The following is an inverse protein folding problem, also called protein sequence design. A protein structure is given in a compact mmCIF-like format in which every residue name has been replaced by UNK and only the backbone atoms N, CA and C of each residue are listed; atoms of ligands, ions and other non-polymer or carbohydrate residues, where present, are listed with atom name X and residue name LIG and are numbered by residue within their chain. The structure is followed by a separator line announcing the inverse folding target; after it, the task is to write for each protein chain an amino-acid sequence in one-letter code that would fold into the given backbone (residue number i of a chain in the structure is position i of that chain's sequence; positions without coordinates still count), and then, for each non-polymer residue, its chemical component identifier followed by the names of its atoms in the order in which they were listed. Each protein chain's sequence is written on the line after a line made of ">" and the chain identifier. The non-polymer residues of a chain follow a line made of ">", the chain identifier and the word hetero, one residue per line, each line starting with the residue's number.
data_IF_867086138930
#
_entry.id   IF_867086138930
#
_cell.length_a   1.000
_cell.length_b   1.000
_cell.length_c   1.000
_cell.angle_alpha   90.00
_cell.angle_beta   90.00
_cell.angle_gamma   90.00
#
_symmetry.space_group_name_H-M   'P 1'
#
loop_
_entity.id
_entity.type
_entity.pdbx_description
1 polymer ?
#
# COMPACT_ATOMS: atom_id res chain seq x y z
N UNK A 1 8.88 -12.22 13.94
CA UNK A 1 7.07 -12.85 13.41
C UNK A 1 7.42 -14.33 12.33
N UNK A 2 6.34 -15.19 12.97
CA UNK A 2 6.08 -16.56 12.17
C UNK A 2 5.59 -16.23 11.00
N UNK A 3 5.97 -17.32 10.12
CA UNK A 3 5.17 -16.80 8.65
C UNK A 3 3.98 -16.89 8.85
N UNK A 4 3.39 -17.74 9.53
CA UNK A 4 1.80 -18.26 9.21
C UNK A 4 0.93 -16.69 9.48
N UNK A 5 2.09 -15.88 10.51
CA UNK A 5 0.44 -14.51 11.06
C UNK A 5 0.39 -13.75 9.94
N UNK A 6 1.71 -13.95 8.75
CA UNK A 6 1.70 -12.99 7.37
C UNK A 6 0.90 -13.55 6.16
N UNK A 7 0.71 -15.02 6.37
CA UNK A 7 -0.34 -15.87 5.15
C UNK A 7 -1.53 -15.42 6.09
N UNK A 8 -1.56 -15.35 6.98
CA UNK A 8 -3.22 -15.28 7.57
C UNK A 8 -3.58 -13.96 7.26
N UNK A 9 -3.12 -13.10 7.78
CA UNK A 9 -3.41 -11.24 7.39
C UNK A 9 -3.22 -10.80 6.38
N UNK A 10 -2.81 -12.07 5.17
CA UNK A 10 -3.01 -11.35 3.43
C UNK A 10 -1.75 -10.88 3.36
N UNK A 11 -0.80 -10.10 4.24
CA UNK A 11 0.46 -9.88 3.59
C UNK A 11 1.79 -10.59 3.03
N UNK A 12 1.90 -11.77 3.27
CA UNK A 12 2.20 -12.44 2.05
C UNK A 12 2.15 -12.73 0.76
N UNK A 13 0.86 -12.73 0.29
CA UNK A 13 0.21 -12.18 -1.15
C UNK A 13 -0.08 -11.00 -1.44
N UNK A 14 -0.27 -10.00 -0.85
CA UNK A 14 -0.75 -9.06 -1.06
C UNK A 14 0.26 -7.65 -0.77
N UNK A 15 1.23 -7.51 0.05
CA UNK A 15 2.11 -6.77 0.26
C UNK A 15 2.96 -6.75 -0.46
N UNK A 16 3.10 -6.39 -1.37
CA UNK A 16 3.81 -6.55 -2.61
C UNK A 16 3.99 -4.94 -4.01
N UNK A 17 5.03 -4.97 -4.13
CA UNK A 17 5.14 -3.30 -5.11
C UNK A 17 5.20 -4.40 -6.24
N UNK A 18 4.65 -3.45 -7.60
CA UNK A 18 5.51 -3.87 -9.26
C UNK A 18 6.65 -3.15 -9.30
N UNK A 19 7.61 -4.50 -9.45
CA UNK A 19 9.35 -3.86 -9.65
C UNK A 19 9.22 -4.02 -11.32
N UNK A 20 10.30 -3.36 -11.77
CA UNK A 20 11.12 -3.64 -12.88
C UNK A 20 12.44 -3.15 -12.67
N UNK A 21 13.03 -3.83 -13.68
CA UNK A 21 14.48 -3.93 -13.92
C UNK A 21 15.13 -3.39 -15.31
N UNK A 22 15.75 -2.48 -14.82
CA UNK A 22 16.62 -1.93 -16.11
C UNK A 22 17.75 -2.96 -16.96
N UNK A 23 18.12 -3.03 -18.00
CA UNK A 23 18.71 -4.09 -18.94
C UNK A 23 20.17 -3.57 -18.82
N UNK A 24 19.81 -2.56 -18.92
CA UNK A 24 21.31 -1.95 -19.18
C UNK A 24 22.17 -1.63 -18.08
N UNK A 25 21.32 -1.08 -16.58
CA UNK A 25 22.47 -0.23 -15.32
C UNK A 25 21.83 -1.58 -14.53
N UNK A 26 21.29 -1.89 -14.43
CA UNK A 26 20.73 -3.53 -13.23
C UNK A 26 19.64 -2.26 -12.26
N UNK A 27 19.34 -1.28 -12.11
CA UNK A 27 18.80 -0.55 -11.30
C UNK A 27 17.16 -1.06 -11.23
N UNK A 28 16.75 -1.26 -9.79
CA UNK A 28 15.74 -1.69 -9.60
C UNK A 28 14.49 -0.23 -9.54
N UNK A 29 13.74 -0.55 -10.33
CA UNK A 29 12.27 0.78 -10.18
C UNK A 29 10.90 0.29 -9.77
N UNK A 30 10.25 1.18 -9.11
CA UNK A 30 9.10 0.35 -8.91
C UNK A 30 7.77 1.14 -10.11
N UNK A 31 7.32 0.38 -10.64
CA UNK A 31 6.60 0.64 -11.94
C UNK A 31 5.74 1.47 -12.23
N UNK A 32 5.18 2.01 -11.08
CA UNK A 32 3.77 3.15 -11.04
C UNK A 32 4.71 4.59 -10.82
N UNK A 33 6.01 4.15 -10.29
CA UNK A 33 6.80 5.71 -9.97
C UNK A 33 7.83 5.97 -11.54
N UNK A 34 8.16 4.75 -12.42
CA UNK A 34 8.93 5.57 -13.70
C UNK A 34 8.95 6.31 -14.40
N UNK A 35 7.07 6.82 -14.43
CA UNK A 35 6.59 8.07 -15.42
C UNK A 35 7.03 9.71 -14.63
N UNK A 36 6.87 8.93 -13.29
CA UNK A 36 7.08 10.30 -12.46
C UNK A 36 8.73 10.77 -12.63
N UNK A 37 9.49 9.54 -12.59
CA UNK A 37 10.82 10.04 -12.53
C UNK A 37 11.37 10.63 -13.52
N UNK A 38 10.77 10.19 -15.06
CA UNK A 38 11.19 10.36 -16.28
C UNK A 38 11.13 11.52 -16.52
N UNK A 39 10.19 12.55 -16.02
CA UNK A 39 9.42 13.57 -15.96
C UNK A 39 10.78 14.40 -15.63
N UNK A 40 11.80 13.98 -14.74
CA UNK A 40 12.57 14.79 -13.71
C UNK A 40 13.83 14.46 -14.36
N UNK A 41 13.99 13.04 -14.85
CA UNK A 41 15.22 12.83 -15.53
C UNK A 41 15.89 13.61 -16.47
N UNK A 42 17.74 13.99 -15.90
CA UNK A 42 18.36 15.29 -16.90
C UNK A 42 18.14 14.43 -18.18
N UNK A 43 18.36 13.24 -18.61
CA UNK A 43 18.16 13.20 -19.83
C UNK A 43 16.99 13.35 -21.17
N UNK A 44 15.70 13.47 -19.93
CA UNK A 44 14.43 13.28 -21.05
C UNK A 44 14.20 15.05 -21.16
N UNK A 45 14.82 15.84 -20.30
CA UNK A 45 14.69 17.61 -20.02
C UNK A 45 15.68 17.46 -21.16
N UNK A 46 16.88 17.21 -21.27
CA UNK A 46 17.57 17.79 -22.37
C UNK A 46 17.66 17.65 -23.70
N UNK A 47 16.70 15.67 -23.85
CA UNK A 47 16.43 15.73 -25.15
C UNK A 47 15.32 16.79 -25.70
N UNK A 48 13.85 17.19 -24.69
CA UNK A 48 13.26 17.88 -25.10
C UNK A 48 13.57 19.39 -25.80
N UNK A 49 14.86 19.68 -25.68
CA UNK A 49 15.34 20.72 -25.97
C UNK A 49 15.23 20.73 -27.62
N UNK A 50 15.64 19.25 -28.10
CA UNK A 50 15.83 18.84 -29.33
C UNK A 50 14.30 18.66 -30.20
N UNK A 51 13.25 19.07 -29.37
CA UNK A 51 12.00 19.15 -30.22
C UNK A 51 11.61 20.74 -30.64
N UNK A 52 10.92 20.62 -31.73
CA UNK A 52 10.05 21.66 -32.06
C UNK A 52 9.02 21.96 -31.43
N UNK A 53 8.55 22.97 -30.81
CA UNK A 53 6.67 22.99 -30.13
C UNK A 53 6.18 23.63 -31.29
N UNK A 54 5.44 23.11 -31.58
CA UNK A 54 4.58 23.55 -32.61
C UNK A 54 3.07 24.49 -32.11
N UNK A 55 3.27 25.79 -31.63
CA UNK A 55 2.73 26.81 -31.11
C UNK A 55 1.03 27.01 -31.28
N UNK A 56 0.51 25.72 -32.32
CA UNK A 56 -0.82 25.90 -32.65
C UNK A 56 -1.39 24.33 -32.15
N UNK A 57 -0.70 23.35 -31.80
CA UNK A 57 -1.55 22.20 -31.88
C UNK A 57 -1.00 21.05 -30.43
N UNK A 58 -0.32 21.35 -29.51
CA UNK A 58 0.57 20.66 -28.46
C UNK A 58 1.17 19.75 -29.09
N UNK A 59 1.51 19.35 -30.07
CA UNK A 59 1.74 18.19 -31.41
C UNK A 59 3.42 18.56 -31.38
N UNK A 60 4.13 17.58 -30.31
CA UNK A 60 5.67 17.62 -30.94
C UNK A 60 6.23 17.34 -32.31
N UNK A 61 6.62 17.95 -32.99
CA UNK A 61 8.02 18.11 -34.46
C UNK A 61 8.74 17.13 -33.95
N UNK A 62 8.98 16.04 -34.09
CA UNK A 62 10.53 15.33 -34.10
C UNK A 62 10.76 15.51 -34.98
N UNK A 63 12.26 15.93 -35.05
CA UNK A 63 13.54 16.48 -35.58
C UNK A 63 14.21 15.60 -35.56
N UNK A 64 14.44 14.32 -36.48
CA UNK A 64 15.52 13.12 -36.59
C UNK A 64 16.72 13.67 -36.62
N UNK A 65 17.22 14.51 -37.09
CA UNK A 65 18.58 14.87 -37.62
C UNK A 65 18.71 15.17 -35.90
N UNK A 66 18.13 16.63 -35.30
CA UNK A 66 18.55 17.01 -33.84
C UNK A 66 18.43 15.81 -33.11
N UNK A 67 17.55 15.00 -33.05
CA UNK A 67 17.79 13.56 -32.37
C UNK A 67 18.99 12.76 -32.04
N UNK A 68 19.34 12.31 -34.00
CA UNK A 68 20.64 11.76 -33.80
C UNK A 68 21.58 12.66 -33.20
N UNK A 69 21.98 13.92 -33.99
CA UNK A 69 23.19 14.74 -33.18
C UNK A 69 22.85 15.31 -31.62
N UNK A 70 21.82 15.07 -30.71
CA UNK A 70 21.86 14.52 -29.54
C UNK A 70 22.18 13.70 -28.81
N UNK A 71 22.06 12.79 -29.47
CA UNK A 71 22.38 11.12 -29.26
C UNK A 71 23.82 10.93 -29.67
N UNK A 72 24.38 11.10 -30.60
CA UNK A 72 25.71 11.27 -30.81
C UNK A 72 26.42 12.29 -29.77
N UNK A 73 25.86 13.17 -28.99
CA UNK A 73 26.55 13.98 -27.82
C UNK A 73 26.23 13.73 -26.74
N UNK A 74 24.97 14.45 -26.22
CA UNK A 74 24.99 14.49 -25.17
C UNK A 74 23.99 13.44 -24.52
N UNK A 75 23.58 12.34 -25.28
CA UNK A 75 22.81 11.19 -25.06
C UNK A 75 23.58 10.29 -24.76
N UNK A 76 25.27 10.28 -24.85
CA UNK A 76 25.90 9.36 -24.62
C UNK A 76 26.47 9.42 -23.33
N UNK A 77 26.64 10.31 -22.70
CA UNK A 77 26.57 10.42 -21.13
C UNK A 77 25.25 11.14 -20.16
N UNK A 78 24.46 11.23 -20.63
CA UNK A 78 23.16 11.47 -20.35
C UNK A 78 22.29 9.87 -20.24
N UNK A 79 22.07 9.11 -21.31
CA UNK A 79 21.41 8.43 -21.41
C UNK A 79 21.95 7.29 -22.61
N UNK A 80 23.23 6.51 -21.59
CA UNK A 80 24.33 5.88 -22.33
C UNK A 80 23.38 4.25 -22.47
N UNK A 81 22.56 4.05 -21.83
CA UNK A 81 21.59 2.84 -22.30
C UNK A 81 20.54 3.43 -23.14
N UNK A 82 20.22 4.33 -23.68
CA UNK A 82 19.13 4.38 -24.58
C UNK A 82 19.08 3.56 -26.23
N UNK A 83 18.38 3.65 -26.82
CA UNK A 83 18.65 2.49 -27.94
C UNK A 83 18.30 3.59 -29.24
N UNK A 84 17.72 4.95 -28.77
CA UNK A 84 18.25 6.54 -30.07
C UNK A 84 19.79 6.07 -29.51
N UNK A 85 20.60 6.47 -28.47
CA UNK A 85 21.76 6.20 -28.22
C UNK A 85 22.52 5.38 -29.18
N UNK A 86 22.60 3.73 -28.59
CA UNK A 86 22.84 2.50 -28.51
C UNK A 86 23.23 2.30 -30.62
N UNK A 87 21.99 2.66 -31.03
CA UNK A 87 21.45 2.37 -32.35
C UNK A 87 20.75 3.49 -32.97
N UNK A 88 20.85 4.34 -33.17
CA UNK A 88 20.03 5.54 -33.87
C UNK A 88 19.45 5.02 -34.98
N UNK A 89 19.82 4.69 -36.08
CA UNK A 89 19.49 4.37 -37.31
C UNK A 89 18.12 3.28 -37.01
N UNK A 90 18.01 2.36 -36.36
CA UNK A 90 17.37 0.94 -36.17
C UNK A 90 16.25 1.63 -35.17
N UNK A 91 16.69 2.72 -34.12
CA UNK A 91 15.24 3.03 -33.24
C UNK A 91 14.36 3.71 -34.27
N UNK A 92 14.79 5.09 -35.06
CA UNK A 92 14.27 5.86 -36.29
C UNK A 92 13.77 4.84 -36.91
N UNK A 93 14.05 4.58 -37.08
CA UNK A 93 13.35 3.39 -38.45
C UNK A 93 11.82 2.98 -38.01
N UNK A 94 11.56 2.35 -37.17
CA UNK A 94 10.90 2.31 -36.45
C UNK A 94 9.60 3.11 -36.47
N UNK A 95 10.09 4.03 -35.72
CA UNK A 95 9.06 5.63 -35.18
C UNK A 95 8.99 5.85 -36.87
N UNK A 96 9.62 6.41 -38.18
CA UNK A 96 9.29 6.66 -39.45
C UNK A 96 8.17 5.93 -39.82
N UNK A 97 8.97 4.06 -39.92
CA UNK A 97 7.58 3.62 -40.44
C UNK A 97 6.74 3.42 -39.83
N UNK A 98 6.04 3.37 -38.63
CA UNK A 98 4.86 3.81 -37.79
C UNK A 98 4.21 5.20 -38.32
N UNK A 99 4.86 5.98 -38.41
CA UNK A 99 4.28 7.51 -38.41
C UNK A 99 3.43 7.45 -39.97
N UNK A 100 4.65 6.77 -41.00
CA UNK A 100 4.02 6.30 -42.57
C UNK A 100 2.98 5.54 -43.07
N UNK A 101 2.91 4.40 -42.05
CA UNK A 101 1.28 3.49 -41.84
C UNK A 101 0.33 4.02 -41.21
N UNK A 102 0.68 4.97 -40.36
CA UNK A 102 -0.55 5.99 -39.54
C UNK A 102 -0.07 7.23 -39.33
N UNK A 103 -0.68 7.74 -40.69
CA UNK A 103 -0.38 9.43 -40.49
C UNK A 103 -1.32 10.24 -39.62
N UNK A 104 -2.17 9.88 -38.75
CA UNK A 104 -2.77 10.65 -37.54
C UNK A 104 -2.44 9.88 -36.30
N UNK A 105 -1.38 9.46 -36.41
CA UNK A 105 -0.39 9.30 -35.06
C UNK A 105 -0.04 10.15 -34.42
N UNK A 106 -0.35 10.77 -33.07
CA UNK A 106 -0.39 11.99 -32.58
C UNK A 106 1.07 10.98 -31.47
N UNK A 107 2.57 11.67 -31.77
CA UNK A 107 3.56 11.58 -30.68
C UNK A 107 3.14 12.39 -29.23
N UNK A 108 2.85 11.67 -28.47
CA UNK A 108 2.85 12.41 -27.07
C UNK A 108 4.35 12.10 -26.14
N UNK A 109 4.46 12.92 -25.14
CA UNK A 109 6.18 12.85 -24.74
C UNK A 109 6.03 10.88 -23.89
N UNK A 110 4.97 10.23 -23.34
CA UNK A 110 5.66 8.98 -22.61
C UNK A 110 5.82 8.07 -24.08
N UNK A 111 4.97 8.35 -25.23
CA UNK A 111 4.72 7.31 -26.44
C UNK A 111 6.47 7.69 -26.99
N UNK A 112 6.68 8.37 -27.53
CA UNK A 112 8.27 8.53 -28.32
C UNK A 112 8.94 8.38 -27.75
N UNK A 113 9.31 8.64 -26.14
CA UNK A 113 10.20 8.28 -25.18
C UNK A 113 10.37 6.28 -25.43
N UNK A 114 8.96 5.86 -25.31
CA UNK A 114 8.83 4.07 -25.69
C UNK A 114 9.86 4.36 -26.71
N UNK A 115 9.15 4.82 -27.91
CA UNK A 115 10.35 4.22 -29.28
C UNK A 115 11.52 4.71 -29.38
N UNK A 116 11.97 5.83 -28.51
CA UNK A 116 13.45 5.87 -28.19
C UNK A 116 14.03 5.05 -27.45
N UNK A 117 13.28 3.99 -26.32
CA UNK A 117 13.90 3.25 -25.91
C UNK A 117 14.25 1.74 -26.40
N UNK A 118 13.44 1.79 -27.94
CA UNK A 118 13.00 0.56 -28.19
C UNK A 118 14.25 -0.07 -29.43
N UNK A 119 14.88 -0.87 -29.29
CA UNK A 119 15.77 -1.40 -30.61
C UNK A 119 15.23 -2.43 -31.53
N UNK A 120 14.28 -3.22 -31.18
CA UNK A 120 13.90 -4.31 -31.99
C UNK A 120 12.31 -4.19 -31.57
N UNK A 121 11.26 -3.61 -32.23
CA UNK A 121 10.01 -2.94 -31.83
C UNK A 121 9.30 -4.57 -32.11
N UNK A 122 9.54 -5.14 -33.12
CA UNK A 122 8.96 -6.38 -33.85
C UNK A 122 9.27 -7.34 -32.91
N UNK A 123 10.25 -7.42 -32.04
CA UNK A 123 10.43 -8.75 -31.10
C UNK A 123 9.80 -8.69 -29.71
N UNK A 124 9.88 -7.11 -29.42
CA UNK A 124 9.95 -7.01 -28.11
C UNK A 124 8.44 -5.74 -27.68
N UNK A 125 7.91 -5.03 -28.68
CA UNK A 125 6.67 -4.26 -28.64
C UNK A 125 7.82 -3.09 -28.30
N UNK A 126 6.82 -2.13 -27.83
CA UNK A 126 6.94 -0.70 -26.84
C UNK A 126 7.79 -0.79 -25.91
N UNK A 127 9.48 -0.57 -25.58
CA UNK A 127 9.77 -0.76 -24.25
C UNK A 127 9.74 0.68 -23.46
N UNK A 128 9.19 0.46 -22.08
CA UNK A 128 9.53 1.69 -21.15
C UNK A 128 11.19 2.26 -20.66
N UNK A 129 11.69 3.06 -21.25
CA UNK A 129 13.15 4.16 -20.48
C UNK A 129 13.46 3.85 -19.12
N UNK A 130 14.75 3.86 -18.82
CA UNK A 130 15.23 3.92 -17.67
C UNK A 130 15.23 5.38 -16.97
N UNK A 131 14.65 6.10 -16.26
CA UNK A 131 14.76 7.35 -15.93
C UNK A 131 16.53 7.50 -15.43
N UNK A 132 16.78 6.54 -15.56
CA UNK A 132 18.35 7.07 -15.26
C UNK A 132 19.30 6.96 -16.88
N UNK A 133 19.11 5.72 -17.43
CA UNK A 133 19.99 5.85 -18.59
C UNK A 133 19.37 6.04 -19.68
N UNK A 134 18.24 6.06 -19.84
CA UNK A 134 17.07 5.78 -20.82
C UNK A 134 17.02 4.15 -22.00
N UNK A 135 17.70 3.10 -21.33
CA UNK A 135 17.82 1.81 -21.44
C UNK A 135 16.02 1.46 -21.48
N UNK A 136 16.03 -0.15 -21.84
CA UNK A 136 14.48 -0.94 -21.87
C UNK A 136 14.34 -0.89 -20.19
N UNK A 137 13.66 -1.34 -19.43
CA UNK A 137 12.80 -2.20 -18.87
C UNK A 137 12.22 -2.94 -18.87
N UNK A 138 12.64 -4.06 -17.87
CA UNK A 138 11.87 -5.23 -18.20
C UNK A 138 10.37 -5.51 -17.75
N UNK A 139 9.60 -5.91 -18.35
CA UNK A 139 7.80 -6.07 -17.63
C UNK A 139 7.95 -6.17 -16.09
N UNK A 140 6.97 -5.28 -15.36
CA UNK A 140 6.78 -5.27 -14.04
C UNK A 140 6.26 -6.52 -13.73
N UNK A 141 7.21 -7.34 -12.33
CA UNK A 141 7.25 -8.46 -11.83
C UNK A 141 6.80 -7.84 -10.03
N UNK A 142 5.94 -8.87 -9.59
CA UNK A 142 5.48 -8.50 -7.75
C UNK A 142 7.08 -9.06 -7.37
N UNK A 143 7.13 -7.47 -6.38
CA UNK A 143 8.10 -7.73 -5.26
C UNK A 143 7.69 -7.57 -4.13
N UNK A 144 7.81 -8.76 -3.26
CA UNK A 144 7.44 -8.85 -1.95
C UNK A 144 8.07 -7.59 -0.64
N UNK A 145 7.37 -6.70 -0.14
CA UNK A 145 8.14 -5.91 0.50
C UNK A 145 8.08 -6.13 1.99
N UNK A 146 8.31 -7.45 2.28
CA UNK A 146 8.32 -8.16 3.71
C UNK A 146 9.98 -8.39 3.68
N UNK A 147 10.67 -7.98 4.75
CA UNK A 147 11.92 -8.21 4.71
C UNK A 147 12.22 -10.33 5.82
N UNK A 148 12.33 -11.18 4.50
CA UNK A 148 12.60 -12.44 5.29
C UNK A 148 14.01 -12.27 5.92
N UNK A 149 13.72 -13.72 7.26
CA UNK A 149 14.92 -13.51 8.33
C UNK A 149 14.97 -14.89 8.77
N UNK A 150 16.04 -15.39 8.74
CA UNK A 150 16.07 -17.04 9.22
C UNK A 150 15.80 -17.32 10.93
N UNK A 151 15.65 -17.74 11.68
CA UNK A 151 15.77 -18.00 12.65
C UNK A 151 16.22 -19.39 13.39
N UNK A 152 17.24 -19.44 14.08
CA UNK A 152 17.85 -20.78 14.30
C UNK A 152 19.74 -20.90 13.25
N UNK A 153 20.14 -22.08 13.59
CA UNK A 153 21.22 -22.08 12.56
C UNK A 153 21.10 -22.92 11.77
N UNK A 154 20.10 -23.78 11.35
CA UNK A 154 20.06 -24.86 10.14
C UNK A 154 19.32 -23.95 9.35
N UNK A 155 18.89 -22.71 8.68
CA UNK A 155 18.67 -22.49 7.60
C UNK A 155 17.82 -22.66 6.48
N UNK A 156 16.79 -23.48 7.01
CA UNK A 156 15.55 -24.29 6.96
C UNK A 156 14.56 -23.37 6.24
N UNK A 157 13.70 -23.75 5.48
CA UNK A 157 12.24 -23.01 5.33
C UNK A 157 11.10 -23.13 6.34
N UNK A 158 11.88 -23.88 7.48
CA UNK A 158 11.09 -24.23 8.81
C UNK A 158 11.31 -23.23 9.78
N UNK A 159 12.31 -22.47 9.53
CA UNK A 159 13.22 -21.02 10.55
C UNK A 159 12.84 -20.10 9.72
N UNK A 160 12.13 -19.82 8.74
CA UNK A 160 11.63 -18.37 8.48
C UNK A 160 11.12 -17.66 9.03
N UNK A 161 11.67 -16.55 9.11
CA UNK A 161 11.05 -15.30 10.14
C UNK A 161 10.48 -13.94 9.39
N UNK A 162 9.79 -13.29 9.44
CA UNK A 162 9.98 -12.04 9.06
C UNK A 162 10.15 -11.23 9.97
N UNK A 163 10.67 -9.74 9.54
CA UNK A 163 10.97 -8.35 10.34
C UNK A 163 9.31 -7.95 9.89
N UNK A 164 8.83 -7.39 10.91
CA UNK A 164 7.01 -7.02 10.31
C UNK A 164 6.87 -6.10 9.94
N UNK A 165 6.44 -5.37 8.89
CA UNK A 165 6.03 -4.35 7.91
C UNK A 165 5.26 -3.42 8.38
N UNK A 166 4.46 -4.06 9.50
CA UNK A 166 3.51 -3.03 10.89
C UNK A 166 3.76 -3.63 12.17
N UNK A 167 2.75 -3.25 13.02
CA UNK A 167 3.20 -3.18 14.13
C UNK A 167 1.73 -3.99 14.63
N UNK A 168 0.72 -3.55 14.29
CA UNK A 168 -0.62 -4.22 14.09
C UNK A 168 -0.81 -5.62 14.35
N UNK A 169 -0.27 -6.25 13.49
CA UNK A 169 -0.31 -7.52 14.19
C UNK A 169 0.11 -8.25 15.23
N UNK A 170 0.69 -7.88 16.03
CA UNK A 170 1.28 -8.32 17.07
C UNK A 170 0.41 -7.82 18.55
N UNK A 171 -0.48 -7.31 17.67
CA UNK A 171 -2.03 -6.63 19.10
C UNK A 171 -2.73 -7.73 18.51
N UNK A 172 -2.95 -7.90 17.81
CA UNK A 172 -4.14 -9.18 17.22
C UNK A 172 -4.09 -10.78 17.53
N UNK A 173 -2.40 -10.76 17.64
CA UNK A 173 -2.87 -12.25 18.14
C UNK A 173 -2.70 -12.32 19.54
N UNK A 174 -2.01 -10.74 19.96
CA UNK A 174 -2.45 -11.38 21.54
C UNK A 174 -3.97 -10.29 21.86
N UNK A 175 -4.94 -10.07 21.35
CA UNK A 175 -6.20 -9.72 21.39
C UNK A 175 -6.88 -10.61 22.94
N UNK A 176 -7.06 -11.89 22.90
CA UNK A 176 -7.38 -12.73 24.07
C UNK A 176 -6.40 -12.49 25.02
N UNK A 177 -4.96 -12.66 24.82
CA UNK A 177 -4.05 -12.77 25.89
C UNK A 177 -4.31 -11.20 26.93
N UNK A 178 -4.68 -10.12 26.07
CA UNK A 178 -5.25 -8.83 26.85
C UNK A 178 -5.85 -8.92 27.58
N UNK A 179 -7.40 -9.25 26.94
CA UNK A 179 -8.93 -9.33 27.75
C UNK A 179 -8.82 -9.95 28.60
N UNK A 180 -8.15 -11.44 28.67
CA UNK A 180 -8.31 -12.19 29.80
C UNK A 180 -6.96 -11.77 31.20
N UNK A 181 -5.95 -11.19 30.75
CA UNK A 181 -4.97 -10.33 31.91
C UNK A 181 -5.49 -9.27 32.54
N UNK A 182 -5.86 -8.23 31.40
CA UNK A 182 -6.41 -6.86 31.61
C UNK A 182 -7.79 -6.75 32.24
N UNK A 183 -8.39 -8.07 32.33
CA UNK A 183 -10.26 -8.24 32.30
C UNK A 183 -10.97 -6.59 31.80
N UNK A 184 -10.31 -6.28 30.69
CA UNK A 184 -10.93 -4.92 30.03
C UNK A 184 -11.99 -5.30 29.62
N UNK A 185 -13.17 -4.16 29.32
CA UNK A 185 -14.57 -4.36 28.60
C UNK A 185 -14.45 -4.13 27.56
N UNK A 186 -15.30 -4.26 26.57
CA UNK A 186 -15.56 -3.53 24.98
C UNK A 186 -16.45 -1.98 25.27
N UNK A 187 -16.12 -1.10 24.72
CA UNK A 187 -15.10 -0.85 23.43
C UNK A 187 -13.61 -0.64 24.74
N UNK A 188 -12.82 -0.96 24.11
CA UNK A 188 -11.28 -0.48 24.59
C UNK A 188 -10.27 -0.74 23.38
N UNK A 189 -8.73 0.12 23.54
CA UNK A 189 -7.94 0.03 22.50
C UNK A 189 -6.72 -0.71 23.14
N UNK A 190 -5.94 -0.85 21.89
CA UNK A 190 -4.22 -1.44 22.67
C UNK A 190 -3.59 -0.77 22.03
N UNK A 191 -2.51 0.41 22.61
CA UNK A 191 -1.54 1.59 21.99
C UNK A 191 -0.36 0.81 21.76
N UNK A 192 0.43 0.89 20.58
CA UNK A 192 2.05 0.15 20.34
C UNK A 192 2.76 1.35 19.35
N UNK A 193 3.98 1.30 20.25
CA UNK A 193 4.77 2.49 19.41
C UNK A 193 6.09 1.34 19.17
N UNK A 194 6.41 1.00 17.76
CA UNK A 194 7.60 0.29 17.70
C UNK A 194 8.14 0.31 15.79
N UNK A 195 9.33 -0.16 15.75
CA UNK A 195 9.89 -0.28 14.64
C UNK A 195 9.10 -1.22 13.27
N UNK A 196 9.00 -1.12 12.06
CA UNK A 196 8.72 -1.81 11.07
C UNK A 196 9.58 -1.52 9.94
N UNK A 197 9.65 -2.29 9.34
CA UNK A 197 10.47 -2.76 8.00
C UNK A 197 9.78 -3.13 6.60
N UNK A 198 10.27 -2.24 5.79
CA UNK A 198 9.36 -2.11 4.53
C UNK A 198 10.61 -2.17 3.70
N UNK A 199 10.98 -3.32 2.62
CA UNK A 199 11.99 -3.63 1.64
C UNK A 199 11.39 -3.14 0.32
N UNK A 200 11.53 -1.39 1.04
CA UNK A 200 11.02 -0.75 -0.53
C UNK A 200 12.02 -0.28 -1.46
N UNK A 201 11.85 -0.57 -2.71
CA UNK A 201 12.94 -0.51 -4.09
C UNK A 201 13.46 0.10 -4.17
N UNK A 202 12.97 1.75 -3.51
CA UNK A 202 13.17 2.98 -4.27
C UNK A 202 13.16 4.21 -2.96
N UNK A 203 14.17 4.26 -1.92
CA UNK A 203 13.86 4.76 -0.76
C UNK A 203 14.45 6.05 -1.59
N UNK A 204 13.10 7.23 -0.80
CA UNK A 204 13.68 8.55 -1.31
C UNK A 204 12.72 9.70 -0.22
N UNK A 205 13.26 10.94 -0.37
CA UNK A 205 12.72 11.98 0.50
C UNK A 205 12.92 11.70 2.10
N UNK A 206 14.15 11.11 2.22
CA UNK A 206 14.70 11.01 3.55
C UNK A 206 13.58 10.35 4.22
N UNK A 207 13.77 10.71 5.70
CA UNK A 207 12.45 9.87 6.36
C UNK A 207 11.23 9.77 5.83
N UNK A 208 10.75 9.94 4.78
CA UNK A 208 9.52 9.69 4.44
C UNK A 208 9.30 8.51 3.33
N UNK A 209 10.39 8.14 2.90
CA UNK A 209 10.30 6.54 2.61
C UNK A 209 11.69 6.17 2.71
N UNK A 210 11.93 5.19 4.13
CA UNK A 210 12.83 4.65 4.59
C UNK A 210 12.49 3.25 4.83
N UNK A 211 13.34 2.04 4.68
CA UNK A 211 12.82 0.55 5.31
C UNK A 211 13.07 0.21 6.43
N UNK A 212 13.43 0.98 7.09
CA UNK A 212 13.33 0.97 8.63
C UNK A 212 12.38 2.46 9.14
N UNK A 213 11.45 2.40 10.00
CA UNK A 213 10.91 3.41 10.25
C UNK A 213 9.80 3.38 11.98
N UNK A 214 9.49 3.90 12.43
CA UNK A 214 8.53 3.35 13.67
C UNK A 214 7.24 3.93 13.43
N UNK A 215 6.30 3.36 13.96
CA UNK A 215 5.23 3.76 14.26
C UNK A 215 4.35 3.61 15.12
N UNK A 216 3.18 4.32 15.52
CA UNK A 216 2.22 4.76 16.56
C UNK A 216 1.22 3.95 15.98
N UNK A 217 0.54 3.21 16.76
CA UNK A 217 -0.31 2.44 15.92
C UNK A 217 -1.40 2.29 17.35
N UNK A 218 -3.11 2.20 17.09
CA UNK A 218 -4.09 1.79 18.08
C UNK A 218 -4.91 1.13 17.47
N UNK A 219 -5.26 -0.35 17.82
CA UNK A 219 -6.23 -1.12 17.58
C UNK A 219 -7.37 -0.83 19.12
N UNK A 220 -8.24 -0.02 18.19
CA UNK A 220 -9.09 0.20 18.99
C UNK A 220 -10.97 -0.53 18.90
N UNK A 221 -11.02 -1.93 20.02
CA UNK A 221 -12.11 -2.99 19.70
C UNK A 221 -13.50 -2.35 19.57
N UNK A 222 -14.25 -2.53 18.94
CA UNK A 222 -15.35 -2.33 19.51
C UNK A 222 -16.43 -3.06 19.20
N UNK A 223 -17.79 -2.79 19.05
CA UNK A 223 -19.17 -3.67 19.04
C UNK A 223 -19.83 -3.38 17.26
N UNK A 224 -19.64 -4.56 17.13
CA UNK A 224 -20.52 -4.20 15.32
C UNK A 224 -21.18 -2.71 15.03
N UNK A 225 -22.30 -2.93 16.23
CA UNK A 225 -23.34 -2.12 15.93
C UNK A 225 -22.89 -0.47 16.27
N UNK A 226 -21.92 -0.48 16.69
CA UNK A 226 -21.36 1.12 17.29
C UNK A 226 -19.81 1.50 16.76
N UNK A 227 -19.60 0.79 15.53
CA UNK A 227 -18.20 0.39 14.80
C UNK A 227 -18.28 1.74 14.07
N UNK A 228 -19.31 2.19 12.97
CA UNK A 228 -19.32 3.53 11.76
C UNK A 228 -19.29 4.43 13.16
N UNK A 229 -19.88 4.48 14.51
CA UNK A 229 -19.84 5.87 15.30
C UNK A 229 -17.99 6.14 15.90
N UNK A 230 -17.58 4.85 16.19
CA UNK A 230 -16.37 4.60 16.48
C UNK A 230 -15.25 5.47 15.40
N UNK A 231 -15.21 4.92 14.29
CA UNK A 231 -14.55 5.56 12.92
C UNK A 231 -15.18 6.57 12.67
N UNK A 232 -16.05 7.38 12.78
CA UNK A 232 -15.81 8.95 12.38
C UNK A 232 -15.25 9.56 14.04
N UNK A 233 -15.23 9.10 15.18
CA UNK A 233 -14.98 9.25 16.24
C UNK A 233 -13.09 9.78 16.41
N UNK A 234 -12.82 8.37 15.84
CA UNK A 234 -11.32 8.69 16.17
C UNK A 234 -10.83 9.25 14.67
N UNK A 235 -11.18 9.03 13.48
CA UNK A 235 -10.76 9.86 12.02
C UNK A 235 -10.65 11.98 12.75
N UNK A 236 -11.94 12.48 13.20
CA UNK A 236 -12.62 13.33 13.64
C UNK A 236 -10.87 14.07 14.86
N UNK A 237 -11.13 12.99 16.00
CA UNK A 237 -9.80 13.02 17.38
C UNK A 237 -8.77 13.37 16.54
N UNK A 238 -7.89 12.34 15.81
CA UNK A 238 -7.30 12.60 15.24
C UNK A 238 -6.46 13.52 14.25
N UNK A 239 -7.28 13.95 13.58
CA UNK A 239 -6.96 15.73 12.84
C UNK A 239 -7.17 16.46 13.36
N UNK A 240 -8.04 16.73 14.59
CA UNK A 240 -7.98 17.79 15.58
C UNK A 240 -6.76 17.31 16.59
N UNK A 241 -5.83 16.35 16.89
CA UNK A 241 -4.86 16.21 17.71
C UNK A 241 -3.53 16.76 17.32
N UNK A 242 -3.59 16.71 15.28
CA UNK A 242 -1.99 17.08 14.78
C UNK A 242 -2.29 18.96 14.76
N UNK A 243 -3.71 19.42 14.70
CA UNK A 243 -4.01 20.85 14.78
C UNK A 243 -3.47 21.37 16.17
N UNK A 244 -4.23 20.57 17.18
CA UNK A 244 -4.09 20.93 18.64
C UNK A 244 -2.45 21.08 19.18
N UNK A 245 -2.00 20.44 18.11
CA UNK A 245 -0.48 20.22 18.35
C UNK A 245 0.46 20.87 17.80
N UNK A 246 -0.21 21.95 16.54
CA UNK A 246 0.47 23.26 15.79
C UNK A 246 0.66 23.13 14.36
N UNK A 247 0.33 22.00 13.89
CA UNK A 247 0.28 21.99 12.41
C UNK A 247 -1.18 23.20 11.70
N UNK A 248 -0.50 23.67 10.67
CA UNK A 248 -1.61 24.82 10.35
C UNK A 248 -2.71 24.01 9.73
N UNK A 249 -4.01 24.07 9.50
CA UNK A 249 -5.00 23.76 8.68
C UNK A 249 -4.62 23.90 7.08
N UNK A 250 -3.99 24.73 6.75
CA UNK A 250 -4.26 24.80 4.94
C UNK A 250 -2.94 23.97 4.63
N UNK A 251 -2.05 23.21 5.80
CA UNK A 251 -1.28 22.27 5.14
C UNK A 251 -1.78 20.62 5.87
N UNK A 252 -3.13 20.71 6.20
CA UNK A 252 -3.52 19.48 7.10
C UNK A 252 -4.89 19.62 6.34
N UNK A 253 -5.50 18.23 6.05
CA UNK A 253 -5.93 17.71 5.35
C UNK A 253 -6.31 16.45 5.34
N UNK A 254 -8.05 16.12 6.09
CA UNK A 254 -8.45 14.68 6.26
C UNK A 254 -8.94 13.98 4.43
N UNK A 255 -8.59 12.93 4.16
CA UNK A 255 -9.38 12.59 2.76
C UNK A 255 -9.48 11.44 2.91
N UNK A 256 -10.91 11.01 2.66
CA UNK A 256 -11.24 9.43 2.87
C UNK A 256 -10.94 8.63 1.43
N UNK A 257 -10.45 7.76 1.70
CA UNK A 257 -10.09 6.60 0.89
C UNK A 257 -11.62 6.21 -0.74
N UNK A 258 -11.33 6.63 -1.72
CA UNK A 258 -12.26 6.00 -2.83
C UNK A 258 -11.99 4.56 -2.47
N UNK A 259 -13.21 4.13 -3.15
CA UNK A 259 -13.55 2.38 -3.09
C UNK A 259 -12.28 1.64 -3.61
N UNK A 260 -11.70 2.46 -4.72
CA UNK A 260 -10.77 1.77 -5.35
C UNK A 260 -9.42 1.41 -4.56
N UNK A 261 -9.11 2.60 -3.81
CA UNK A 261 -7.51 2.79 -3.32
C UNK A 261 -8.20 1.75 -1.34
N UNK A 262 -9.33 1.52 -0.85
CA UNK A 262 -9.61 0.74 -0.22
C UNK A 262 -8.73 -0.56 0.14
N UNK A 263 -7.56 -1.17 0.87
CA UNK A 263 -7.27 -1.50 1.57
C UNK A 263 -8.72 -3.65 1.57
N UNK A 264 -8.02 -4.56 0.96
CA UNK A 264 -9.17 -5.47 1.04
C UNK A 264 -10.10 -6.07 2.59
N UNK A 265 -9.22 -5.35 3.44
CA UNK A 265 -9.73 -5.66 4.52
C UNK A 265 -10.73 -4.58 5.22
N UNK A 266 -10.83 -3.12 4.54
CA UNK A 266 -11.23 -2.00 4.80
C UNK A 266 -12.67 -1.55 4.71
N UNK A 267 -13.43 -1.54 5.23
CA UNK A 267 -14.89 -0.96 5.37
C UNK A 267 -14.37 0.30 4.98
N UNK A 268 -13.76 1.17 5.38
CA UNK A 268 -13.62 2.98 5.29
C UNK A 268 -11.95 3.09 5.98
N UNK A 269 -11.54 4.41 4.95
CA UNK A 269 -10.19 4.30 5.41
C UNK A 269 -10.16 6.08 5.39
N UNK A 270 -9.78 7.14 5.81
CA UNK A 270 -9.43 8.27 5.80
C UNK A 270 -7.55 7.94 6.16
N UNK A 271 -7.24 9.16 5.29
CA UNK A 271 -5.74 9.72 5.52
C UNK A 271 -5.92 11.15 6.24
N UNK A 272 -5.15 11.18 7.46
CA UNK A 272 -4.37 12.75 7.54
C UNK A 272 -3.34 13.35 6.92
N UNK A 273 -3.20 14.31 5.85
CA UNK A 273 -2.13 14.06 4.88
C UNK A 273 -1.92 15.91 5.20
N UNK A 274 -0.07 15.89 4.81
CA UNK A 274 0.82 16.90 5.03
C UNK A 274 1.29 17.72 4.21
N UNK A 275 1.06 18.85 3.58
CA UNK A 275 1.62 19.50 2.26
C UNK A 275 3.16 19.85 2.58
N UNK A 276 3.58 18.68 2.21
CA UNK A 276 5.41 18.37 2.80
C UNK A 276 5.94 19.51 1.44
N UNK A 277 6.99 20.02 1.73
CA UNK A 277 7.78 20.97 0.44
C UNK A 277 8.44 20.39 -0.76
N UNK A 278 8.73 19.02 -0.40
CA UNK A 278 9.29 18.69 -1.53
C UNK A 278 8.37 17.94 -2.18
N UNK A 279 6.67 18.48 -2.09
CA UNK A 279 5.52 17.51 -3.38
C UNK A 279 5.15 18.77 -3.86
N UNK A 280 4.86 18.76 -5.25
CA UNK A 280 4.33 19.87 -5.62
C UNK A 280 3.04 20.91 -5.11
N UNK A 281 2.95 21.79 -5.48
CA UNK A 281 1.90 22.99 -5.16
C UNK A 281 0.63 22.50 -4.58
N UNK A 282 0.21 22.15 -3.86
CA UNK A 282 -1.39 21.28 -3.45
C UNK A 282 -1.38 20.13 -3.20
N UNK A 283 -0.12 19.37 -3.48
CA UNK A 283 -0.15 18.07 -3.08
C UNK A 283 0.07 17.61 -1.66
N UNK A 284 -0.11 16.50 -0.76
CA UNK A 284 -0.26 16.22 0.51
C UNK A 284 0.33 14.53 0.26
N UNK A 285 1.05 14.55 1.59
CA UNK A 285 1.41 13.07 2.00
C UNK A 285 1.01 12.58 3.16
N UNK A 286 0.86 11.46 3.01
CA UNK A 286 0.09 10.74 4.48
C UNK A 286 0.93 10.35 5.70
N UNK A 287 0.41 11.48 6.72
CA UNK A 287 1.02 10.78 8.12
C UNK A 287 0.46 9.95 9.01
N UNK A 288 -0.88 9.73 9.27
CA UNK A 288 -1.63 8.72 9.63
C UNK A 288 -2.97 8.24 8.86
N UNK A 289 -3.05 7.33 8.79
CA UNK A 289 -4.25 6.15 8.35
C UNK A 289 -5.45 5.77 9.52
N UNK A 290 -6.35 6.22 9.19
CA UNK A 290 -7.45 6.36 10.30
C UNK A 290 -8.08 4.52 9.60
N UNK A 291 -8.45 3.68 9.61
CA UNK A 291 -8.98 2.41 9.28
C UNK A 291 -9.89 2.03 10.11
N UNK A 292 -11.18 1.84 9.55
CA UNK A 292 -11.95 0.61 9.96
C UNK A 292 -11.94 -0.67 9.22
N UNK A 293 -11.40 -1.77 9.95
CA UNK A 293 -11.41 -3.06 9.60
C UNK A 293 -12.06 -3.90 10.15
N UNK A 294 -13.34 -3.69 10.52
CA UNK A 294 -14.06 -4.95 10.90
C UNK A 294 -14.30 -5.97 11.37
N UNK A 295 -14.23 -7.35 11.71
CA UNK A 295 -13.90 -8.10 12.23
C UNK A 295 -12.62 -8.98 11.65
N UNK A 296 -12.25 -8.16 10.15
CA UNK A 296 -11.16 -9.11 9.55
C UNK A 296 -9.79 -9.39 9.99
N UNK A 297 -9.16 -8.83 10.80
CA UNK A 297 -8.36 -9.47 11.91
C UNK A 297 -8.07 -9.82 12.33
N UNK A 298 -8.90 -10.03 13.62
CA UNK A 298 -9.43 -11.44 14.32
C UNK A 298 -9.97 -12.53 14.04
N UNK A 299 -10.69 -12.37 12.78
CA UNK A 299 -11.40 -13.62 12.83
C UNK A 299 -10.38 -13.98 11.91
N UNK A 300 -9.33 -13.41 10.77
CA UNK A 300 -8.62 -14.14 10.23
C UNK A 300 -7.27 -14.72 10.90
N UNK A 301 -7.11 -14.14 11.94
CA UNK A 301 -6.00 -15.39 13.04
C UNK A 301 -6.99 -16.08 13.89
N UNK A 302 -8.23 -16.33 13.90
CA UNK A 302 -9.33 -17.56 14.83
C UNK A 302 -9.10 -18.23 13.23
N UNK A 303 -9.66 -18.53 12.05
CA UNK A 303 -10.37 -19.28 11.35
C UNK A 303 -9.45 -19.65 10.13
N UNK A 304 -8.58 -18.74 9.51
CA UNK A 304 -7.41 -18.99 8.69
C UNK A 304 -7.55 -17.93 7.46
N UNK A 305 -6.11 -17.85 6.18
CA UNK A 305 -6.44 -16.46 5.46
C UNK A 305 -7.87 -16.59 4.90
N UNK A 306 -8.49 -14.86 5.09
CA UNK A 306 -9.67 -14.82 4.50
C UNK A 306 -9.38 -14.69 2.84
N UNK A 307 -10.41 -14.78 2.20
CA UNK A 307 -10.23 -14.48 0.41
C UNK A 307 -11.60 -13.30 0.41
N UNK A 308 -11.67 -12.43 -0.52
CA UNK A 308 -12.78 -12.08 -0.84
C UNK A 308 -13.20 -12.76 -2.05
N UNK A 309 -14.54 -12.91 -2.23
CA UNK A 309 -14.85 -13.53 -2.77
C UNK A 309 -16.31 -12.77 -3.03
N UNK A 310 -16.68 -12.78 -4.45
CA UNK A 310 -17.83 -11.83 -4.85
C UNK A 310 -18.68 -10.34 -3.42
N UNK A 311 -17.55 -10.17 -3.12
CA UNK A 311 -17.58 -8.72 -1.84
C UNK A 311 -17.72 -9.89 -0.36
N UNK A 312 -17.48 -10.75 -0.20
CA UNK A 312 -17.94 -11.39 1.25
C UNK A 312 -16.24 -12.44 1.34
N UNK A 313 -16.21 -12.27 2.67
CA UNK A 313 -14.57 -12.61 2.94
C UNK A 313 -15.26 -13.72 3.56
N UNK A 314 -14.27 -15.01 2.92
CA UNK A 314 -14.43 -16.28 2.95
C UNK A 314 -12.71 -16.84 3.46
N UNK A 315 -12.93 -17.73 4.25
CA UNK A 315 -11.83 -19.02 4.45
C UNK A 315 -11.26 -19.41 3.41
N UNK A 316 -9.76 -19.06 3.00
CA UNK A 316 -9.46 -19.65 1.42
C UNK A 316 -9.31 -21.45 2.04
N UNK A 317 -10.55 -21.93 1.21
CA UNK A 317 -10.40 -23.65 1.65
C UNK A 317 -8.55 -24.29 1.00
N UNK A 318 -8.55 -25.27 1.25
CA UNK A 318 -7.94 -26.43 -0.04
C UNK A 318 -8.93 -27.20 -0.58
N UNK A 319 -8.43 -28.59 -1.28
CA UNK A 319 -9.45 -29.66 -1.48
C UNK A 319 -9.60 -30.51 -0.94
N UNK A 320 -9.27 -30.75 0.36
CA UNK A 320 -10.71 -31.68 1.55
C UNK A 320 -11.50 -30.50 2.22
N UNK A 321 -11.68 -29.19 1.78
CA UNK A 321 -12.62 -27.89 2.63
C UNK A 321 -11.94 -27.67 3.92
N UNK A 322 -10.86 -27.72 4.01
CA UNK A 322 -10.33 -27.22 4.90
C UNK A 322 -9.38 -26.04 5.30
N UNK A 323 -8.82 -25.24 5.69
CA UNK A 323 -8.79 -23.93 5.91
C UNK A 323 -6.87 -24.14 5.43
N UNK A 324 -7.11 -23.61 3.98
CA UNK A 324 -5.33 -24.02 3.27
C UNK A 324 -4.15 -23.77 4.22
N UNK A 325 -5.00 -22.22 4.56
CA UNK A 325 -4.10 -21.37 5.60
C UNK A 325 -4.52 -21.63 6.74
N UNK A 326 -4.42 -22.09 8.18
CA UNK A 326 -4.76 -22.39 9.23
C UNK A 326 -4.62 -21.09 9.97
N UNK A 327 -5.76 -20.79 11.01
CA UNK A 327 -5.42 -19.77 11.52
C UNK A 327 -4.77 -20.28 12.88
N UNK A 328 -4.98 -20.00 14.27
CA UNK A 328 -4.65 -20.39 15.35
C UNK A 328 -5.70 -21.58 15.98
N UNK A 329 -6.94 -21.17 15.39
CA UNK A 329 -8.55 -21.89 15.99
C UNK A 329 -8.22 -21.53 17.47
N UNK A 330 -7.89 -20.80 17.88
CA UNK A 330 -8.51 -19.92 19.50
C UNK A 330 -9.44 -19.16 18.40
N UNK A 331 -10.26 -19.57 19.81
CA UNK A 331 -11.81 -18.40 19.86
C UNK A 331 -11.28 -16.96 20.49
N UNK A 332 -11.39 -16.06 19.15
CA UNK A 332 -11.02 -14.63 19.07
C UNK A 332 -12.47 -13.76 19.21
N UNK A 333 -13.44 -14.23 19.51
CA UNK A 333 -14.32 -13.92 19.98
C UNK A 333 -14.72 -12.86 21.58
N UNK A 334 -15.69 -12.12 21.63
CA UNK A 334 -15.76 -11.09 22.97
C UNK A 334 -17.43 -11.83 23.17
N UNK A 335 -17.02 -11.90 24.74
CA UNK A 335 -18.58 -12.28 25.29
C UNK A 335 -18.76 -11.03 26.36
N UNK A 336 -19.84 -10.23 25.83
CA UNK A 336 -20.28 -9.28 27.00
C UNK A 336 -21.18 -10.09 28.15
N UNK A 337 -20.56 -10.75 28.97
CA UNK A 337 -21.81 -10.99 30.03
C UNK A 337 -22.38 -10.06 31.18
N UNK A 338 -22.05 -9.14 31.28
CA UNK A 338 -22.50 -8.03 31.77
C UNK A 338 -24.08 -7.65 30.85
N UNK A 339 -23.69 -7.53 29.62
CA UNK A 339 -24.86 -6.77 29.05
C UNK A 339 -26.06 -7.96 28.84
N UNK A 340 -25.77 -9.05 29.12
CA UNK A 340 -26.43 -10.13 29.00
C UNK A 340 -26.96 -10.51 30.29
N UNK A 341 -26.33 -10.65 31.45
CA UNK A 341 -27.09 -10.49 32.82
C UNK A 341 -28.11 -9.19 32.78
N UNK A 342 -27.72 -8.36 32.42
CA UNK A 342 -28.86 -7.75 32.48
C UNK A 342 -30.00 -7.37 31.92
N UNK A 343 -30.15 -8.07 30.50
CA UNK A 343 -30.96 -8.17 29.38
C UNK A 343 -31.83 -9.26 29.61
N UNK A 344 -31.02 -10.78 30.06
CA UNK A 344 -32.00 -11.90 30.51
C UNK A 344 -32.52 -12.15 30.95
N UNK A 345 -33.24 -11.66 32.14
CA UNK A 345 -35.04 -11.36 32.36
C UNK A 345 -36.04 -11.25 31.41
N UNK A 346 -35.47 -9.76 30.21
CA UNK A 346 -36.17 -9.06 29.57
C UNK A 346 -36.03 -9.81 28.70
N UNK A 347 -35.50 -11.11 28.46
CA UNK A 347 -35.68 -11.93 27.44
C UNK A 347 -35.67 -13.29 27.25
N UNK A 348 -36.12 -13.37 28.67
CA UNK A 348 -37.44 -14.75 29.23
C UNK A 348 -36.26 -15.52 28.99
N UNK A 349 -34.82 -15.62 28.82
CA UNK A 349 -33.63 -16.44 28.80
C UNK A 349 -33.10 -16.82 30.31
N UNK A 350 -32.62 -18.22 30.70
CA UNK A 350 -31.78 -18.48 32.07
C UNK A 350 -30.21 -18.06 31.77
N UNK A 351 -29.16 -18.54 30.30
CA UNK A 351 -28.33 -18.73 30.03
C UNK A 351 -28.17 -17.77 28.44
N UNK A 352 -27.20 -17.44 27.97
CA UNK A 352 -26.92 -17.30 26.96
C UNK A 352 -27.13 -18.87 25.79
N UNK A 353 -26.69 -19.88 26.26
CA UNK A 353 -27.09 -21.10 25.38
C UNK A 353 -28.68 -21.07 25.28
N UNK A 354 -29.79 -20.82 26.37
CA UNK A 354 -31.07 -21.25 25.90
C UNK A 354 -31.24 -19.67 25.05
N UNK A 355 -30.67 -18.87 25.16
CA UNK A 355 -30.78 -17.79 24.10
C UNK A 355 -30.23 -17.91 22.48
N UNK A 356 -29.27 -18.56 22.62
CA UNK A 356 -28.53 -19.24 21.22
C UNK A 356 -30.04 -20.23 21.33
N UNK A 357 -30.23 -21.07 21.09
CA UNK A 357 -31.19 -22.00 21.00
C UNK A 357 -32.90 -21.23 20.57
N UNK A 358 -32.98 -20.21 20.70
CA UNK A 358 -33.96 -19.80 20.57
C UNK A 358 -34.22 -18.83 19.31
N UNK A 359 -32.70 -18.66 18.81
CA UNK A 359 -32.35 -17.92 17.33
C UNK A 359 -31.43 -19.06 16.31
N UNK A 360 -31.96 -20.43 17.04
CA UNK A 360 -30.90 -21.65 15.95
C UNK A 360 -31.36 -20.96 14.70
N UNK A 361 -30.29 -21.37 13.70
CA UNK A 361 -30.76 -21.09 12.15
C UNK A 361 -30.16 -19.80 11.99
N UNK A 362 -29.79 -18.51 12.73
CA UNK A 362 -29.53 -16.87 12.68
C UNK A 362 -27.75 -17.34 12.92
N UNK A 363 -27.37 -16.38 11.63
CA UNK A 363 -26.33 -16.65 11.17
C UNK A 363 -24.77 -16.47 12.67
N UNK A 364 -24.98 -15.73 13.53
CA UNK A 364 -24.60 -15.71 14.67
C UNK A 364 -25.90 -15.30 15.99
N UNK A 365 -26.25 -16.63 16.19
CA UNK A 365 -27.28 -16.83 17.41
C UNK A 365 -26.94 -16.41 18.60
N UNK A 366 -25.71 -16.00 19.53
CA UNK A 366 -25.42 -15.03 20.11
C UNK A 366 -25.25 -13.62 20.24
N UNK A 367 -25.63 -13.14 19.26
CA UNK A 367 -25.80 -12.07 18.51
C UNK A 367 -26.56 -11.08 19.32
N UNK A 368 -26.97 -10.36 20.49
CA UNK A 368 -25.26 -9.49 20.83
C UNK A 368 -24.67 -9.14 21.42
N UNK A 369 -24.91 -10.47 22.36
CA UNK A 369 -23.41 -10.96 23.87
C UNK A 369 -22.59 -11.63 23.22
N UNK A 370 -22.63 -12.45 21.91
CA UNK A 370 -20.74 -13.12 21.48
C UNK A 370 -20.71 -12.97 20.29
N UNK A 371 -19.55 -11.67 19.88
CA UNK A 371 -19.47 -11.28 18.81
C UNK A 371 -17.37 -11.48 18.39
N UNK A 372 -17.31 -11.09 16.91
CA UNK A 372 -15.80 -10.89 16.82
C UNK A 372 -15.93 -9.52 16.70
N UNK A 373 -15.28 -8.60 18.29
CA UNK A 373 -14.82 -7.23 17.88
C UNK A 373 -14.46 -6.38 16.42
N UNK A 374 -15.70 -5.39 15.90
CA UNK A 374 -14.93 -4.55 14.89
C UNK A 374 -13.74 -3.67 15.33
N UNK A 375 -12.53 -3.76 14.34
CA UNK A 375 -11.47 -2.83 14.91
C UNK A 375 -11.62 -1.31 14.07
N UNK A 376 -11.23 -0.72 14.87
CA UNK A 376 -10.60 0.93 14.57
C UNK A 376 -9.26 0.95 14.66
N UNK A 377 -8.71 1.61 13.45
CA UNK A 377 -6.91 1.29 13.70
C UNK A 377 -6.38 3.09 13.60
N UNK A 378 -6.09 4.00 14.17
CA UNK A 378 -5.45 5.20 13.50
C UNK A 378 -3.90 4.68 13.43
N UNK A 379 -3.16 4.68 12.60
CA UNK A 379 -2.01 4.09 12.29
C UNK A 379 -0.99 5.49 11.89
N UNK A 380 0.28 5.88 12.53
CA UNK A 380 0.38 7.00 12.44
C UNK A 380 1.99 6.67 12.31
N UNK A 381 3.27 7.46 10.97
CA UNK A 381 4.21 7.15 10.66
C UNK A 381 4.86 8.33 11.91
N UNK A 382 5.78 7.74 12.89
CA UNK A 382 6.45 8.59 13.97
C UNK A 382 7.19 9.59 13.30
N UNK A 383 8.63 8.66 12.28
CA UNK A 383 9.66 9.90 11.23
C UNK A 383 8.81 10.72 10.60
N UNK A 384 7.58 10.90 10.06
CA UNK A 384 6.66 11.19 9.06
C UNK A 384 6.19 12.72 9.49
N UNK A 385 5.30 12.23 11.00
CA UNK A 385 5.13 13.37 12.22
C UNK A 385 6.12 14.06 12.24
N UNK A 386 6.96 13.80 12.84
CA UNK A 386 8.80 14.08 13.17
C UNK A 386 8.65 15.28 12.11
N UNK A 387 8.84 14.64 10.72
CA UNK A 387 9.44 15.68 9.52
C UNK A 387 8.16 16.79 9.45
N UNK A 388 7.04 16.57 9.43
CA UNK A 388 6.02 17.31 9.39
C UNK A 388 5.79 18.54 10.45
N UNK A 389 5.94 18.48 11.58
CA UNK A 389 6.57 19.18 12.95
C UNK A 389 7.55 19.95 12.35
N UNK A 390 9.02 19.70 12.34
CA UNK A 390 9.80 20.47 11.77
C UNK A 390 9.67 21.12 10.47
N UNK A 391 9.22 20.79 9.66
CA UNK A 391 8.87 21.05 8.06
C UNK A 391 7.56 22.41 9.26
N UNK A 392 7.01 22.69 9.48
CA UNK A 392 6.04 23.45 9.79
C UNK A 392 6.55 24.69 10.97
N UNK A 393 7.41 24.38 12.03
CA UNK A 393 7.71 25.13 12.55
C UNK A 393 9.32 25.92 12.17
N UNK A 394 9.62 24.82 11.28
CA UNK A 394 10.92 26.35 10.54
C UNK A 394 9.89 27.18 9.51
N UNK A 395 9.17 27.54 9.41
CA UNK A 395 8.61 28.67 8.96
C UNK A 395 8.13 29.43 9.48
#
# INVERSE_FOLDING_TARGET
>A
MHPQVWKCSGHYDLFHDWMQTCRQCKKLLRADHVWEMLKDAEWVKSFADTMEVNAWEDLLRFNSLRSVQWAQRKGKKLAPGLALVRNPEATLSWLTEDLRNNPEMRLDLPTLLRYLATEQKNVTGLQTPCPYCGGDLTPPREFNLMFKTTVGALGGEEDAAFLRPETAQGIFVNFKNVVDTSRVKIPFGVGQIGKSFRNEITPRNFTFRSREFEQMEIEFFCHPRESAAWYAYWRDRRFRWYLDLGLSKERLRLRDHDRAELAHYSVGTADIEYAFPFLAPGEFGELEGVAHRADYDLRSHMEGKLVNRDGKLEVELGPEGQPRHKGSGKDLSYTDTDAFERDKASLGVSSLKDYAEKRKGEANPYFPYRYIPHVIEPSAGADRATLAFLCEAYQ
#
